data_IF_922850831529
#
_entry.id   IF_922850831529
#
_cell.length_a   1.000
_cell.length_b   1.000
_cell.length_c   1.000
_cell.angle_alpha   90.00
_cell.angle_beta   90.00
_cell.angle_gamma   90.00
#
_symmetry.space_group_name_H-M   'P 1'
#
loop_
_entity.id
_entity.type
_entity.pdbx_description
1 polymer ?
#
# COMPACT_ATOMS: atom_id res chain seq x y z
N UNK A 1 7.72 -19.68 91.51
CA UNK A 1 8.49 -19.07 92.58
C UNK A 1 10.28 -19.38 91.67
N UNK A 2 10.49 -18.39 91.56
CA UNK A 2 11.99 -17.89 90.87
C UNK A 2 12.77 -18.49 89.60
N UNK A 3 12.83 -18.20 88.44
CA UNK A 3 13.48 -17.51 87.31
C UNK A 3 15.03 -18.23 88.27
N UNK A 4 15.72 -19.07 86.74
CA UNK A 4 17.10 -19.25 86.90
C UNK A 4 17.64 -18.99 85.38
N UNK A 5 18.38 -18.13 84.99
CA UNK A 5 19.28 -17.41 83.80
C UNK A 5 20.77 -17.99 84.63
N UNK A 6 21.49 -19.21 83.75
CA UNK A 6 23.06 -19.22 83.50
C UNK A 6 23.26 -18.59 82.13
N UNK A 7 24.28 -17.60 82.32
CA UNK A 7 25.18 -16.94 81.05
C UNK A 7 26.08 -18.23 80.02
N UNK A 8 25.87 -18.29 78.92
CA UNK A 8 26.87 -18.32 78.11
C UNK A 8 28.51 -19.08 78.58
N UNK A 9 29.09 -19.93 77.22
CA UNK A 9 30.08 -19.16 76.41
C UNK A 9 29.89 -18.78 74.59
N UNK A 10 30.83 -18.20 74.78
CA UNK A 10 30.85 -17.92 73.09
C UNK A 10 31.16 -19.50 71.97
N UNK A 11 30.28 -19.23 70.56
CA UNK A 11 31.12 -19.95 69.60
C UNK A 11 30.40 -19.05 68.23
N UNK A 12 31.73 -19.20 67.59
CA UNK A 12 31.88 -18.46 66.34
C UNK A 12 30.90 -18.75 65.30
N UNK A 13 30.39 -17.97 64.69
CA UNK A 13 29.63 -17.84 62.80
C UNK A 13 29.80 -19.12 62.37
N UNK A 14 28.72 -19.77 61.87
CA UNK A 14 28.70 -19.61 60.18
C UNK A 14 27.47 -18.96 59.68
N UNK A 15 27.65 -17.94 59.17
CA UNK A 15 26.66 -17.07 58.53
C UNK A 15 27.08 -17.10 57.47
N UNK A 16 27.57 -18.00 56.25
CA UNK A 16 28.21 -17.85 55.48
C UNK A 16 27.37 -19.02 54.12
N UNK A 17 26.34 -20.09 54.44
CA UNK A 17 25.57 -21.04 53.48
C UNK A 17 24.05 -20.87 53.18
N UNK A 18 23.40 -19.71 53.38
CA UNK A 18 21.88 -19.29 52.99
C UNK A 18 22.14 -17.93 51.91
N UNK A 19 23.42 -17.77 51.37
CA UNK A 19 23.12 -16.00 50.52
C UNK A 19 23.53 -16.90 49.08
N UNK A 20 23.54 -18.30 48.75
CA UNK A 20 23.90 -19.25 47.71
C UNK A 20 22.59 -19.70 47.07
N UNK A 21 21.57 -19.80 46.98
CA UNK A 21 20.45 -20.11 46.61
C UNK A 21 19.31 -19.28 45.89
N UNK A 22 19.20 -17.68 45.92
CA UNK A 22 18.71 -16.73 45.46
C UNK A 22 18.86 -16.40 44.21
N UNK A 23 19.97 -16.84 43.56
CA UNK A 23 20.43 -15.96 42.40
C UNK A 23 20.14 -16.89 41.19
N UNK A 24 19.64 -17.91 41.01
CA UNK A 24 19.02 -18.98 39.66
C UNK A 24 17.52 -18.21 39.66
N UNK A 25 17.60 -17.28 39.24
CA UNK A 25 16.02 -16.75 38.41
C UNK A 25 15.83 -15.44 37.86
N UNK A 26 17.19 -14.97 36.94
CA UNK A 26 16.93 -13.51 36.62
C UNK A 26 17.69 -14.29 35.12
N UNK A 27 16.98 -15.25 34.57
CA UNK A 27 16.94 -15.26 33.26
C UNK A 27 16.06 -13.79 32.49
N UNK A 28 16.90 -13.00 32.15
CA UNK A 28 16.67 -11.96 31.61
C UNK A 28 16.36 -12.79 30.43
N UNK A 29 14.52 -12.11 29.94
CA UNK A 29 14.43 -12.80 28.77
C UNK A 29 14.89 -11.49 27.58
N UNK A 30 16.00 -12.20 27.15
CA UNK A 30 16.93 -11.85 25.70
C UNK A 30 15.26 -11.50 24.95
N UNK A 31 15.10 -10.17 24.77
CA UNK A 31 13.95 -10.17 23.70
C UNK A 31 14.92 -10.72 22.44
N UNK A 32 14.68 -11.76 21.43
CA UNK A 32 15.16 -12.45 20.35
C UNK A 32 15.05 -11.41 19.45
N UNK A 33 16.20 -10.44 19.60
CA UNK A 33 16.29 -9.93 18.23
C UNK A 33 16.61 -10.91 17.03
N UNK A 34 15.70 -11.44 16.24
CA UNK A 34 15.56 -11.72 15.31
C UNK A 34 17.32 -11.34 14.37
N UNK A 35 18.12 -12.12 14.21
CA UNK A 35 19.86 -11.98 13.96
C UNK A 35 18.95 -11.55 12.33
N UNK A 36 19.67 -9.94 12.40
CA UNK A 36 19.52 -9.06 11.39
C UNK A 36 20.02 -10.03 9.81
N UNK A 37 19.33 -10.58 9.03
CA UNK A 37 19.69 -11.36 7.98
C UNK A 37 20.74 -10.43 7.30
N UNK A 38 21.81 -11.27 6.49
CA UNK A 38 22.78 -10.45 5.77
C UNK A 38 21.86 -10.28 4.50
N UNK A 39 22.28 -9.31 3.84
CA UNK A 39 21.90 -8.78 2.24
C UNK A 39 22.08 -10.11 1.54
N UNK A 40 22.91 -10.97 1.58
CA UNK A 40 23.17 -11.99 0.64
C UNK A 40 22.47 -12.98 0.76
N UNK A 41 21.99 -13.23 2.25
CA UNK A 41 20.91 -14.48 2.51
C UNK A 41 19.47 -14.05 1.74
N UNK A 42 19.23 -13.15 2.32
CA UNK A 42 17.75 -12.04 1.81
C UNK A 42 18.05 -12.35 -0.10
N UNK A 43 18.82 -12.01 -0.46
CA UNK A 43 18.97 -12.70 -2.09
C UNK A 43 19.26 -13.66 -2.84
N UNK A 44 19.98 -14.42 -1.71
CA UNK A 44 19.73 -16.18 -2.06
C UNK A 44 17.88 -16.19 -2.05
N UNK A 45 17.56 -16.01 -0.98
CA UNK A 45 16.05 -16.71 -0.55
C UNK A 45 15.47 -16.05 -1.31
N UNK A 46 15.12 -14.87 -1.93
CA UNK A 46 14.09 -14.11 -2.84
C UNK A 46 14.49 -15.28 -4.34
N UNK A 47 15.73 -15.35 -4.54
CA UNK A 47 15.88 -16.10 -6.11
C UNK A 47 15.29 -17.11 -6.16
N UNK A 48 15.44 -18.28 -4.89
CA UNK A 48 14.85 -19.41 -4.36
C UNK A 48 13.02 -19.04 -4.56
N UNK A 49 12.15 -18.34 -3.84
CA UNK A 49 10.93 -18.31 -3.85
C UNK A 49 10.73 -17.61 -4.91
N UNK A 50 11.32 -17.04 -6.21
CA UNK A 50 10.86 -16.57 -7.13
C UNK A 50 10.08 -17.88 -7.84
N UNK A 51 9.11 -17.59 -8.56
CA UNK A 51 8.84 -18.54 -10.01
C UNK A 51 9.95 -18.66 -10.91
N UNK A 52 9.73 -20.02 -11.23
CA UNK A 52 11.25 -20.20 -11.86
C UNK A 52 11.64 -20.06 -13.41
N UNK A 53 10.39 -19.45 -13.75
CA UNK A 53 10.30 -18.77 -15.46
C UNK A 53 10.71 -17.64 -15.05
N UNK A 54 11.07 -16.72 -14.38
CA UNK A 54 11.32 -15.32 -13.68
C UNK A 54 12.94 -14.82 -14.95
N UNK A 55 12.68 -14.04 -15.92
CA UNK A 55 13.82 -13.65 -16.23
C UNK A 55 14.56 -12.69 -15.02
N UNK A 56 15.77 -12.75 -15.61
CA UNK A 56 16.93 -11.82 -14.76
C UNK A 56 15.62 -11.81 -12.49
N UNK A 57 16.19 -13.48 -12.33
CA UNK A 57 16.03 -13.41 -10.89
C UNK A 57 17.10 -12.97 -9.90
N UNK A 58 18.20 -12.63 -10.15
CA UNK A 58 19.21 -12.35 -9.88
C UNK A 58 19.13 -10.56 -8.98
N UNK A 59 18.35 -9.72 -10.21
CA UNK A 59 18.26 -8.41 -10.97
C UNK A 59 17.10 -8.39 -9.77
N UNK A 60 16.02 -9.05 -9.74
CA UNK A 60 14.74 -8.70 -8.77
C UNK A 60 14.97 -8.86 -7.89
N UNK A 61 15.78 -9.81 -7.51
CA UNK A 61 16.13 -10.35 -5.97
C UNK A 61 17.42 -8.86 -5.40
N UNK A 62 18.41 -8.34 -6.30
CA UNK A 62 18.94 -7.08 -5.83
C UNK A 62 17.94 -6.35 -5.76
N UNK A 63 17.54 -5.64 -6.71
CA UNK A 63 16.37 -4.55 -6.14
C UNK A 63 15.07 -4.57 -4.84
N UNK A 64 14.75 -5.54 -4.30
CA UNK A 64 13.96 -6.11 -3.75
C UNK A 64 14.46 -5.60 -2.36
N UNK A 65 15.95 -6.33 -2.14
CA UNK A 65 16.95 -6.51 -1.20
C UNK A 65 17.13 -5.32 -0.64
N UNK A 66 17.31 -4.15 -1.50
CA UNK A 66 18.14 -3.14 -1.57
C UNK A 66 17.14 -1.94 -1.18
N UNK A 67 15.73 -2.53 -1.78
CA UNK A 67 14.13 -1.52 -1.02
C UNK A 67 14.19 -1.89 -0.10
N UNK A 68 13.88 -3.48 0.88
CA UNK A 68 13.93 -3.81 2.41
C UNK A 68 14.87 -2.67 3.38
N UNK A 69 16.17 -3.04 2.67
CA UNK A 69 17.10 -2.35 3.80
C UNK A 69 17.22 -1.12 3.92
N UNK A 70 17.01 -0.28 2.49
CA UNK A 70 16.67 1.24 2.46
C UNK A 70 15.51 1.85 3.68
N UNK A 71 14.46 1.27 3.46
CA UNK A 71 13.22 1.33 4.55
C UNK A 71 13.41 0.76 5.34
N UNK A 72 13.99 -0.27 5.79
CA UNK A 72 14.01 -1.07 7.33
C UNK A 72 12.91 -1.86 7.49
N UNK A 73 12.70 -2.53 6.38
CA UNK A 73 11.63 -3.70 6.02
C UNK A 73 12.32 -5.01 6.81
N UNK A 74 11.46 -5.19 7.45
CA UNK A 74 11.79 -7.27 8.30
C UNK A 74 12.05 -8.13 6.80
N UNK A 75 12.85 -8.70 6.53
CA UNK A 75 13.06 -9.42 5.00
C UNK A 75 12.22 -10.76 5.90
N UNK A 76 11.35 -11.07 6.60
CA UNK A 76 10.03 -12.61 6.89
C UNK A 76 9.98 -12.98 5.35
N UNK A 77 9.78 -14.29 6.06
CA UNK A 77 9.13 -14.98 4.57
C UNK A 77 7.96 -14.67 4.13
N UNK A 78 7.13 -13.70 5.00
CA UNK A 78 5.95 -13.64 4.62
C UNK A 78 5.81 -12.23 3.84
N UNK A 79 6.88 -11.15 4.40
CA UNK A 79 7.39 -9.94 3.44
C UNK A 79 7.36 -10.49 2.44
N UNK A 80 8.70 -11.12 2.19
CA UNK A 80 9.17 -11.14 0.80
C UNK A 80 8.42 -12.03 -0.31
N UNK A 81 7.30 -13.38 0.24
CA UNK A 81 6.73 -13.80 -0.78
C UNK A 81 5.25 -12.93 -0.84
N UNK A 82 5.16 -11.68 0.06
CA UNK A 82 3.77 -10.75 -0.35
C UNK A 82 4.42 -9.89 -1.26
N UNK A 83 5.49 -9.35 -1.37
CA UNK A 83 6.00 -8.77 -2.68
C UNK A 83 6.44 -9.40 -3.75
N UNK A 84 6.50 -10.28 -3.56
CA UNK A 84 6.89 -11.39 -4.99
C UNK A 84 5.33 -11.58 -5.55
N UNK A 85 4.01 -11.63 -4.55
CA UNK A 85 3.28 -12.39 -5.44
C UNK A 85 1.96 -10.60 -6.11
N UNK A 86 2.60 -9.77 -4.81
CA UNK A 86 2.24 -8.54 -5.72
C UNK A 86 2.77 -8.22 -7.49
N UNK A 87 4.39 -8.41 -7.41
CA UNK A 87 4.92 -8.56 -8.48
C UNK A 87 4.62 -8.94 -9.84
N UNK A 88 4.28 -10.74 -9.23
CA UNK A 88 3.65 -11.67 -9.90
C UNK A 88 2.47 -10.93 -10.58
N UNK A 89 1.49 -10.49 -9.76
CA UNK A 89 -0.53 -10.34 -9.93
C UNK A 89 -0.19 -9.06 -10.67
N UNK A 90 1.09 -7.93 -10.64
CA UNK A 90 0.89 -6.51 -11.43
C UNK A 90 1.45 -6.88 -12.60
N UNK A 91 2.63 -7.25 -13.18
CA UNK A 91 3.53 -7.07 -13.86
C UNK A 91 4.08 -8.73 -14.37
N UNK A 92 3.92 -9.51 -13.89
CA UNK A 92 4.37 -10.89 -13.92
C UNK A 92 5.98 -11.01 -14.34
N UNK A 93 6.86 -9.65 -13.23
CA UNK A 93 8.40 -9.69 -13.16
C UNK A 93 8.41 -8.89 -14.69
N UNK A 94 7.68 -7.77 -15.05
CA UNK A 94 8.06 -6.53 -15.99
C UNK A 94 8.28 -5.45 -15.93
N UNK A 95 9.20 -4.88 -15.79
CA UNK A 95 9.53 -3.20 -15.12
C UNK A 95 8.63 -2.46 -15.48
N UNK A 96 8.45 -2.92 -17.69
CA UNK A 96 7.31 -2.29 -18.39
C UNK A 96 7.15 -2.89 -19.28
N UNK A 97 6.05 -3.84 -19.24
CA UNK A 97 5.09 -4.82 -19.65
C UNK A 97 4.68 -3.90 -20.88
N UNK A 98 4.68 -4.94 -22.03
CA UNK A 98 3.66 -4.19 -23.31
C UNK A 98 2.16 -4.29 -22.83
N UNK A 99 1.39 -3.36 -23.46
CA UNK A 99 -0.17 -3.50 -23.83
C UNK A 99 -0.34 -3.54 -24.70
N UNK A 100 -1.08 -4.89 -25.27
CA UNK A 100 -1.56 -5.32 -26.36
C UNK A 100 -2.94 -4.26 -26.97
N UNK A 101 -2.51 -3.76 -28.27
CA UNK A 101 -3.34 -2.83 -29.00
C UNK A 101 -2.92 -1.40 -28.07
N UNK A 102 -2.41 -1.21 -27.71
CA UNK A 102 -2.13 0.32 -26.87
C UNK A 102 -2.41 1.79 -27.83
N UNK A 103 -2.16 1.55 -28.88
CA UNK A 103 -2.17 2.58 -29.64
C UNK A 103 -3.67 2.45 -30.38
N UNK A 104 -4.17 2.05 -30.33
CA UNK A 104 -6.07 2.11 -30.59
C UNK A 104 -6.75 2.52 -29.20
N UNK A 105 -5.79 2.14 -28.26
CA UNK A 105 -6.50 2.49 -26.88
C UNK A 105 -6.26 4.26 -26.48
N UNK A 106 -5.21 4.52 -26.83
CA UNK A 106 -4.74 5.59 -26.67
C UNK A 106 -5.64 6.91 -27.30
N UNK A 107 -5.51 6.35 -29.11
CA UNK A 107 -6.29 7.37 -29.89
C UNK A 107 -7.75 7.54 -29.51
N UNK A 108 -8.59 6.19 -28.95
CA UNK A 108 -9.78 6.22 -28.62
C UNK A 108 -9.94 7.08 -27.56
N UNK A 109 -8.45 7.00 -26.51
CA UNK A 109 -8.90 7.87 -25.16
C UNK A 109 -8.79 9.42 -25.77
N UNK A 110 -8.05 9.56 -26.47
CA UNK A 110 -7.68 11.34 -27.03
C UNK A 110 -8.98 11.62 -27.74
N UNK A 111 -9.34 10.62 -28.64
CA UNK A 111 -10.83 11.15 -29.67
C UNK A 111 -11.89 11.48 -28.39
N UNK A 112 -12.06 10.47 -27.47
CA UNK A 112 -12.71 10.39 -26.10
C UNK A 112 -13.10 12.05 -25.74
N UNK A 113 -12.41 12.14 -25.17
CA UNK A 113 -11.55 13.18 -24.34
C UNK A 113 -11.70 14.52 -25.35
N UNK A 114 -11.51 14.71 -26.87
CA UNK A 114 -11.46 15.78 -27.36
C UNK A 114 -13.16 16.54 -27.96
N UNK A 115 -14.13 14.59 -28.19
CA UNK A 115 -15.63 14.60 -27.76
C UNK A 115 -16.50 15.33 -26.74
N UNK A 116 -15.43 15.05 -25.79
CA UNK A 116 -16.55 15.88 -24.47
C UNK A 116 -15.89 16.70 -23.80
N UNK A 117 -14.84 17.53 -24.83
CA UNK A 117 -14.52 19.19 -24.82
C UNK A 117 -15.26 19.83 -26.59
N UNK A 118 -16.08 18.94 -27.18
CA UNK A 118 -16.53 19.59 -28.36
C UNK A 118 -15.51 20.25 -29.43
N UNK A 119 -14.40 19.79 -29.50
CA UNK A 119 -13.44 19.54 -30.46
C UNK A 119 -13.86 18.73 -31.46
N UNK A 120 -13.19 18.90 -32.71
CA UNK A 120 -13.61 17.89 -33.45
C UNK A 120 -12.33 17.26 -34.00
N UNK A 121 -12.22 16.00 -33.77
CA UNK A 121 -11.21 14.88 -33.71
C UNK A 121 -10.03 15.45 -35.03
N UNK A 122 -10.84 15.52 -35.96
CA UNK A 122 -9.78 15.66 -37.56
C UNK A 122 -8.56 17.03 -36.85
N UNK A 123 -9.21 17.63 -36.09
CA UNK A 123 -8.23 19.31 -35.31
C UNK A 123 -7.31 18.59 -34.83
N UNK A 124 -7.69 17.24 -33.73
CA UNK A 124 -6.78 17.28 -32.99
C UNK A 124 -5.24 16.01 -33.27
N UNK A 125 -6.42 14.91 -34.68
CA UNK A 125 -5.28 14.53 -35.38
C UNK A 125 -4.30 15.29 -36.20
N UNK A 126 -4.55 16.32 -36.63
CA UNK A 126 -4.02 17.14 -37.35
C UNK A 126 -2.63 17.93 -36.61
N UNK A 127 -2.79 18.36 -35.28
CA UNK A 127 -2.35 19.27 -33.92
C UNK A 127 -1.09 17.90 -33.88
N UNK A 128 -1.87 16.69 -33.59
CA UNK A 128 -0.28 15.90 -33.68
C UNK A 128 0.55 15.36 -34.34
N UNK A 129 0.12 15.60 -35.43
CA UNK A 129 1.44 15.90 -36.79
C UNK A 129 2.47 17.15 -36.31
N UNK A 130 2.20 17.28 -35.51
CA UNK A 130 3.66 18.19 -35.20
C UNK A 130 4.63 17.70 -34.63
N UNK A 131 5.85 17.85 -34.95
CA UNK A 131 6.95 17.29 -34.84
C UNK A 131 7.63 17.40 -33.39
N UNK A 132 7.97 16.06 -32.69
CA UNK A 132 8.42 15.61 -31.22
C UNK A 132 9.99 16.17 -31.00
N UNK A 133 10.33 16.28 -30.07
CA UNK A 133 11.60 16.61 -29.71
C UNK A 133 12.96 15.42 -30.60
N UNK A 134 11.84 13.99 -31.49
CA UNK A 134 13.42 13.03 -31.77
C UNK A 134 12.47 13.12 -33.06
N UNK A 135 12.21 13.94 -33.60
CA UNK A 135 12.42 14.48 -35.11
C UNK A 135 10.86 13.55 -35.90
N UNK A 136 9.84 12.90 -35.09
CA UNK A 136 8.75 12.06 -35.32
C UNK A 136 7.82 12.79 -34.90
N UNK A 137 6.15 12.83 -35.56
CA UNK A 137 5.42 13.48 -35.04
C UNK A 137 4.83 12.93 -33.48
N UNK A 138 3.47 13.23 -33.36
CA UNK A 138 3.05 12.74 -31.47
C UNK A 138 1.84 11.57 -32.25
N UNK A 139 1.72 11.85 -33.92
CA UNK A 139 0.68 10.95 -34.21
C UNK A 139 1.76 9.66 -34.48
N UNK A 140 2.87 10.08 -35.14
CA UNK A 140 3.52 8.61 -35.72
C UNK A 140 4.32 8.06 -34.41
N UNK A 141 4.37 8.63 -32.97
CA UNK A 141 5.04 8.06 -31.26
C UNK A 141 3.73 7.51 -31.12
N UNK A 142 2.62 8.00 -31.37
CA UNK A 142 1.19 6.79 -30.52
C UNK A 142 0.82 5.65 -31.42
N UNK A 143 1.12 5.67 -32.91
CA UNK A 143 0.82 4.87 -33.70
C UNK A 143 1.69 3.56 -33.61
N UNK A 144 2.69 3.85 -32.60
CA UNK A 144 4.21 2.66 -32.50
C UNK A 144 4.37 2.68 -30.70
N UNK A 145 3.50 3.19 -30.66
CA UNK A 145 3.28 2.54 -28.61
C UNK A 145 3.29 1.44 -28.21
N UNK A 146 4.15 0.56 -27.04
CA UNK A 146 4.49 -0.34 -27.09
C UNK A 146 3.91 -0.57 -25.36
N UNK A 147 3.79 0.32 -24.81
CA UNK A 147 4.29 0.32 -22.96
C UNK A 147 3.79 1.62 -22.97
N UNK A 148 2.82 1.56 -20.97
CA UNK A 148 2.76 2.65 -20.57
C UNK A 148 3.82 3.37 -20.32
N UNK A 149 4.98 3.26 -20.12
CA UNK A 149 6.19 4.22 -20.64
C UNK A 149 6.50 5.33 -21.74
N UNK A 150 5.86 4.05 -22.72
CA UNK A 150 5.99 5.06 -24.16
C UNK A 150 4.68 6.32 -24.38
N UNK A 151 3.93 6.05 -23.41
CA UNK A 151 2.70 7.26 -23.25
C UNK A 151 3.05 8.14 -22.66
N UNK A 152 3.29 7.67 -21.22
CA UNK A 152 4.18 8.93 -20.44
C UNK A 152 5.11 9.63 -21.48
N UNK A 153 6.47 9.42 -22.12
CA UNK A 153 7.38 9.86 -22.53
C UNK A 153 6.75 11.13 -23.27
N UNK A 154 5.71 9.79 -24.25
CA UNK A 154 5.51 10.97 -25.37
C UNK A 154 4.63 12.09 -24.58
N UNK A 155 3.62 12.15 -23.39
CA UNK A 155 3.08 13.42 -22.77
C UNK A 155 4.36 13.89 -22.17
N UNK A 156 5.30 14.06 -21.51
CA UNK A 156 6.05 14.03 -21.06
C UNK A 156 6.99 15.86 -21.90
N UNK A 157 7.61 14.95 -23.26
CA UNK A 157 8.12 15.73 -24.16
C UNK A 157 6.88 16.43 -24.80
N UNK A 158 5.73 15.99 -24.74
CA UNK A 158 4.89 17.36 -25.31
C UNK A 158 4.90 18.32 -23.88
N UNK A 159 4.73 18.04 -23.06
CA UNK A 159 4.18 19.10 -22.59
C UNK A 159 5.60 20.30 -22.10
N UNK A 160 7.18 19.61 -22.20
CA UNK A 160 8.18 20.29 -21.72
C UNK A 160 8.34 20.79 -22.71
N UNK A 161 7.69 21.27 -24.59
CA UNK A 161 8.03 21.95 -25.42
C UNK A 161 7.35 23.29 -25.28
N UNK A 162 6.36 23.58 -23.65
CA UNK A 162 6.14 24.70 -23.42
C UNK A 162 6.79 24.50 -22.02
N UNK A 163 7.10 26.27 -21.89
CA UNK A 163 8.06 26.79 -20.47
C UNK A 163 7.10 26.65 -19.51
N UNK A 164 7.48 25.93 -18.46
CA UNK A 164 6.52 25.67 -16.85
C UNK A 164 5.67 24.58 -17.38
N UNK A 165 5.35 23.75 -18.31
CA UNK A 165 4.80 22.73 -18.80
C UNK A 165 4.38 21.78 -17.72
N UNK A 166 5.41 21.17 -17.55
CA UNK A 166 5.67 19.74 -16.56
C UNK A 166 4.88 19.97 -15.37
N UNK A 167 4.91 21.78 -14.35
CA UNK A 167 4.19 22.55 -13.63
C UNK A 167 2.98 22.68 -13.72
N UNK A 168 2.21 22.72 -15.18
CA UNK A 168 1.02 23.66 -15.19
C UNK A 168 0.22 22.38 -15.28
N UNK A 169 0.67 21.01 -16.31
CA UNK A 169 0.04 20.10 -17.00
C UNK A 169 0.44 18.77 -16.92
N UNK A 170 1.47 18.34 -15.71
CA UNK A 170 2.06 16.90 -15.81
C UNK A 170 0.88 16.28 -15.11
N UNK A 171 0.16 16.87 -14.59
CA UNK A 171 -0.96 16.11 -13.58
C UNK A 171 -2.27 15.67 -14.58
N UNK A 172 -2.03 16.08 -15.93
CA UNK A 172 -2.67 15.91 -17.06
C UNK A 172 -2.47 15.03 -17.75
N UNK A 173 -0.99 13.89 -17.40
CA UNK A 173 -0.33 12.82 -17.83
C UNK A 173 -1.45 11.64 -17.34
N UNK A 174 -1.75 10.91 -18.43
CA UNK A 174 -2.67 9.55 -18.69
C UNK A 174 -2.73 8.49 -18.15
N UNK A 175 -1.14 8.11 -17.68
CA UNK A 175 -0.59 6.95 -16.93
C UNK A 175 -0.46 7.89 -15.50
N UNK A 176 -1.22 7.34 -14.46
CA UNK A 176 -1.02 7.29 -13.00
C UNK A 176 -0.26 6.14 -12.64
N UNK A 177 -0.39 5.19 -12.75
CA UNK A 177 0.61 4.38 -12.19
C UNK A 177 1.67 3.81 -12.71
N UNK A 178 2.90 3.33 -12.49
CA UNK A 178 3.75 2.97 -13.04
C UNK A 178 4.86 1.99 -12.62
N UNK A 179 5.47 1.13 -13.44
CA UNK A 179 6.74 0.27 -12.90
C UNK A 179 6.17 -1.28 -12.65
N UNK A 180 6.65 -2.43 -11.91
CA UNK A 180 6.78 -3.29 -11.70
C UNK A 180 5.64 -4.28 -10.66
N UNK A 181 5.27 -2.96 -10.06
CA UNK A 181 4.20 -2.91 -8.70
C UNK A 181 2.75 -2.03 -9.45
N UNK A 182 3.33 -1.38 -10.15
CA UNK A 182 1.90 -0.02 -10.76
C UNK A 182 1.48 0.57 -9.29
N UNK A 183 2.55 0.93 -8.89
CA UNK A 183 2.51 2.05 -7.62
C UNK A 183 1.78 3.55 -8.26
N UNK A 184 0.94 4.04 -7.57
CA UNK A 184 0.83 5.60 -8.06
C UNK A 184 1.94 6.00 -7.72
N UNK A 185 1.99 7.36 -9.14
CA UNK A 185 3.17 8.05 -9.17
C UNK A 185 3.17 9.26 -8.11
N UNK A 186 1.87 9.62 -7.84
CA UNK A 186 1.39 10.70 -7.07
C UNK A 186 1.79 10.28 -5.67
N UNK A 187 1.82 8.86 -5.15
CA UNK A 187 2.00 8.46 -4.07
C UNK A 187 3.63 8.71 -3.79
N UNK A 188 4.36 8.07 -4.98
CA UNK A 188 6.21 7.67 -5.20
C UNK A 188 6.84 9.07 -5.24
N UNK A 189 5.79 10.22 -5.63
CA UNK A 189 6.10 11.76 -5.09
C UNK A 189 5.91 12.06 -4.24
N UNK A 190 4.87 11.71 -2.71
CA UNK A 190 4.90 12.07 -1.69
C UNK A 190 5.90 11.42 -0.78
N UNK A 191 6.66 9.93 -1.22
CA UNK A 191 6.90 9.47 -0.61
C UNK A 191 8.41 9.13 -0.79
N UNK A 192 8.34 10.12 -1.81
CA UNK A 192 10.64 10.42 -2.45
C UNK A 192 11.58 10.53 -1.28
N UNK A 193 10.77 11.23 -0.45
CA UNK A 193 11.83 11.59 1.01
C UNK A 193 12.83 10.41 1.01
N UNK A 194 13.73 10.18 1.13
CA UNK A 194 14.62 9.04 2.09
C UNK A 194 15.28 7.78 0.86
N UNK A 195 14.69 8.41 -0.68
CA UNK A 195 15.41 7.19 -1.83
C UNK A 195 16.61 7.13 -2.00
N UNK A 196 17.01 6.09 -1.82
CA UNK A 196 18.67 6.01 -1.91
C UNK A 196 19.31 6.49 -2.85
N UNK A 197 18.75 6.25 -4.33
CA UNK A 197 19.39 6.33 -5.52
C UNK A 197 19.66 7.86 -6.29
N UNK A 198 20.01 8.47 -7.09
CA UNK A 198 20.08 9.20 -7.81
C UNK A 198 18.92 9.11 -8.55
N UNK A 199 18.28 10.34 -8.99
CA UNK A 199 17.09 10.48 -9.56
C UNK A 199 17.84 11.22 -11.46
N UNK A 200 17.46 10.21 -12.35
CA UNK A 200 17.61 11.01 -13.19
C UNK A 200 16.24 11.66 -14.08
N UNK A 201 15.93 12.36 -14.18
CA UNK A 201 14.93 13.58 -14.37
C UNK A 201 13.73 13.64 -13.17
N UNK A 202 13.01 13.04 -12.93
CA UNK A 202 11.44 13.39 -12.14
C UNK A 202 11.34 11.97 -11.60
N UNK A 203 10.63 12.15 -10.46
CA UNK A 203 10.13 10.82 -9.84
C UNK A 203 9.34 9.81 -10.42
N UNK A 204 8.21 10.17 -11.17
CA UNK A 204 7.37 9.84 -12.10
C UNK A 204 8.65 8.68 -13.37
N UNK A 205 9.55 9.48 -13.45
CA UNK A 205 10.50 8.44 -14.77
C UNK A 205 11.25 7.56 -13.77
N UNK A 206 11.47 7.67 -12.74
CA UNK A 206 12.36 6.76 -11.73
C UNK A 206 11.08 6.21 -11.01
N UNK A 207 9.52 5.95 -11.23
CA UNK A 207 9.06 5.06 -10.99
C UNK A 207 8.40 3.58 -11.90
N UNK A 208 9.11 3.97 -13.23
CA UNK A 208 9.01 2.74 -14.31
C UNK A 208 10.37 1.89 -14.35
N UNK A 209 11.57 2.34 -13.50
CA UNK A 209 12.67 1.41 -13.75
C UNK A 209 12.05 0.43 -12.47
N UNK A 210 12.82 -0.92 -12.55
CA UNK A 210 12.94 -1.68 -11.88
C UNK A 210 12.50 -1.47 -10.13
N UNK A 211 14.14 -0.87 -9.94
CA UNK A 211 14.20 -0.27 -8.94
C UNK A 211 13.50 0.37 -7.95
N UNK A 212 12.71 1.54 -9.03
CA UNK A 212 12.13 2.53 -8.36
C UNK A 212 10.93 1.98 -8.25
N UNK A 213 10.01 1.54 -9.16
CA UNK A 213 9.30 0.51 -8.74
C UNK A 213 8.77 -0.55 -7.52
N UNK A 214 9.79 -1.15 -7.66
CA UNK A 214 10.21 -1.92 -6.73
C UNK A 214 10.33 -1.19 -4.85
N UNK A 215 10.96 -0.12 -4.95
CA UNK A 215 11.34 0.33 -4.19
C UNK A 215 9.76 1.32 -3.57
N UNK A 216 9.06 2.28 -4.02
CA UNK A 216 7.71 2.67 -4.07
C UNK A 216 7.01 1.50 -3.97
N UNK A 217 6.60 0.95 -4.61
CA UNK A 217 5.60 -0.57 -4.72
C UNK A 217 5.74 -1.25 -3.28
N UNK A 218 6.86 -1.52 -2.43
CA UNK A 218 7.27 -2.35 -1.75
C UNK A 218 7.40 -1.19 -0.34
N UNK A 219 7.20 0.35 -0.42
CA UNK A 219 6.64 0.83 0.16
C UNK A 219 5.12 1.13 0.33
N UNK A 220 4.29 0.83 -0.66
CA UNK A 220 2.71 1.41 -0.89
C UNK A 220 2.26 -0.11 -0.22
N UNK A 221 2.82 -1.05 -0.09
CA UNK A 221 2.28 -2.35 0.13
C UNK A 221 3.01 -2.54 1.78
N UNK A 222 4.05 -2.37 2.26
CA UNK A 222 4.61 -2.86 3.88
C UNK A 222 4.87 -1.39 4.16
N UNK A 223 4.99 -0.30 3.60
CA UNK A 223 5.41 1.13 4.51
C UNK A 223 4.57 1.42 5.46
N UNK A 224 3.39 0.94 5.52
CA UNK A 224 2.64 1.72 6.90
C UNK A 224 1.92 0.23 7.80
N UNK A 225 1.74 0.83 9.25
CA UNK A 225 1.38 0.06 9.81
C UNK A 225 -0.09 -0.41 9.61
N UNK A 226 -0.12 -1.98 9.96
CA UNK A 226 -1.67 -2.39 9.67
C UNK A 226 -1.56 -3.89 10.73
N UNK A 227 -2.94 -3.67 11.42
CA UNK A 227 -2.39 -5.05 12.69
C UNK A 227 -3.89 -5.77 11.98
N UNK A 228 -3.71 -5.98 10.94
CA UNK A 228 -4.51 -7.04 10.11
C UNK A 228 -4.29 -8.72 10.58
N UNK A 229 -5.68 -9.20 11.04
CA UNK A 229 -5.53 -11.06 11.17
C UNK A 229 -4.74 -11.40 9.95
N UNK A 230 -4.81 -10.85 8.50
CA UNK A 230 -4.46 -11.55 7.59
C UNK A 230 -4.13 -10.89 6.34
N UNK A 231 -2.86 -11.32 5.78
CA UNK A 231 -2.12 -10.32 4.64
C UNK A 231 -2.97 -10.19 3.45
N UNK A 232 -4.66 -10.61 3.37
CA UNK A 232 -5.57 -10.57 1.95
C UNK A 232 -5.89 -8.86 2.37
N UNK A 233 -6.21 -8.54 3.84
CA UNK A 233 -6.60 -7.52 3.69
C UNK A 233 -5.51 -5.91 2.98
N UNK A 234 -3.79 -6.55 3.29
CA UNK A 234 -3.08 -5.56 2.94
C UNK A 234 -3.14 -5.31 1.47
N UNK A 235 -3.28 -6.72 0.85
CA UNK A 235 -3.59 -6.55 -0.79
C UNK A 235 -4.83 -5.91 -1.01
N UNK A 236 -5.78 -5.84 -0.10
CA UNK A 236 -7.08 -4.93 -0.96
C UNK A 236 -6.51 -3.91 -0.38
N UNK A 237 -5.79 -3.03 0.14
CA UNK A 237 -5.07 -1.92 0.68
C UNK A 237 -4.25 -1.46 -0.50
N UNK A 238 -3.53 -2.45 -0.76
CA UNK A 238 -2.69 -1.92 -1.59
C UNK A 238 -3.20 -1.59 -3.04
N UNK A 239 -4.33 -2.00 -3.49
CA UNK A 239 -5.38 -1.74 -4.53
C UNK A 239 -6.24 -0.76 -4.22
N UNK A 240 -6.83 -0.55 -3.27
CA UNK A 240 -7.88 0.34 -2.65
C UNK A 240 -7.29 1.79 -2.18
N UNK A 241 -5.81 1.52 -1.90
CA UNK A 241 -5.10 2.51 -0.68
C UNK A 241 -5.25 1.96 0.76
N UNK A 242 -4.67 3.03 1.01
CA UNK A 242 -3.68 2.38 2.74
C UNK A 242 -5.36 2.42 3.34
N UNK A 243 -5.12 1.61 4.16
CA UNK A 243 -6.45 1.10 5.63
C UNK A 243 -7.90 1.20 4.72
N UNK A 244 -8.30 1.09 3.40
CA UNK A 244 -8.86 1.06 2.46
C UNK A 244 -9.97 -0.48 3.39
N UNK A 245 -9.25 -1.93 3.82
CA UNK A 245 -10.08 -2.96 4.61
C UNK A 245 -10.86 -2.66 5.63
N UNK A 246 -9.93 -1.76 6.55
CA UNK A 246 -10.23 -1.08 7.82
C UNK A 246 -11.36 -0.31 7.88
N UNK A 247 -11.21 0.54 7.11
CA UNK A 247 -12.46 1.62 6.52
C UNK A 247 -13.98 1.39 5.65
N UNK A 248 -13.85 0.17 5.55
CA UNK A 248 -14.84 -0.39 4.72
C UNK A 248 -15.41 -1.18 5.53
N UNK A 249 -14.88 -2.00 6.86
CA UNK A 249 -15.16 -2.55 7.83
C UNK A 249 -15.90 -1.29 8.97
N UNK A 250 -15.64 -0.24 8.90
CA UNK A 250 -16.45 1.14 9.55
C UNK A 250 -17.56 0.82 9.23
N UNK A 251 -17.53 1.23 7.57
CA UNK A 251 -18.46 1.69 6.74
C UNK A 251 -19.90 0.84 7.00
N UNK A 252 -19.47 -0.21 7.62
CA UNK A 252 -20.36 -1.73 7.79
C UNK A 252 -20.73 -1.37 8.76
N UNK A 253 -20.15 -0.77 10.04
CA UNK A 253 -20.80 -0.20 11.29
C UNK A 253 -21.67 0.72 11.23
N UNK A 254 -21.11 1.76 10.50
CA UNK A 254 -22.16 2.91 10.34
C UNK A 254 -23.23 2.45 9.28
N UNK A 255 -23.61 1.77 8.49
CA UNK A 255 -24.49 1.40 7.89
C UNK A 255 -25.52 0.29 8.98
N UNK A 256 -25.22 -0.51 9.46
CA UNK A 256 -25.68 -1.12 10.56
C UNK A 256 -26.33 -0.37 11.79
N UNK A 257 -25.59 0.78 11.95
CA UNK A 257 -25.65 1.35 13.34
C UNK A 257 -27.29 2.53 12.90
N UNK A 258 -26.68 3.16 11.58
CA UNK A 258 -28.09 4.20 10.71
C UNK A 258 -28.83 3.63 10.20
N UNK A 259 -29.34 2.39 9.31
CA UNK A 259 -29.54 1.73 7.99
C UNK A 259 -29.20 2.40 6.80
N UNK A 260 -28.51 3.64 6.64
CA UNK A 260 -27.94 3.83 5.51
C UNK A 260 -27.14 3.03 4.76
N UNK A 261 -27.77 2.32 3.33
CA UNK A 261 -26.70 1.43 2.63
C UNK A 261 -25.40 2.15 1.95
N UNK A 262 -24.13 2.18 2.08
CA UNK A 262 -22.68 2.64 1.70
C UNK A 262 -22.38 1.40 1.46
N UNK A 263 -21.35 2.12 -0.09
CA UNK A 263 -20.96 1.44 -1.06
C UNK A 263 -19.26 0.63 -0.59
N UNK A 264 -19.29 0.60 0.73
CA UNK A 264 -17.97 -0.59 1.65
C UNK A 264 -16.44 -0.30 0.57
N UNK A 265 -16.33 0.72 0.31
CA UNK A 265 -15.04 1.13 -0.43
C UNK A 265 -13.76 1.76 -0.06
N UNK A 266 -13.87 1.94 1.30
CA UNK A 266 -13.18 2.52 2.42
C UNK A 266 -12.92 4.13 2.38
N UNK A 267 -13.30 4.93 1.39
CA UNK A 267 -13.82 6.06 1.41
C UNK A 267 -14.74 6.92 2.18
N UNK A 268 -13.94 7.54 3.48
CA UNK A 268 -14.58 7.81 4.77
C UNK A 268 -15.06 9.08 4.53
N UNK A 269 -14.27 9.95 3.43
CA UNK A 269 -14.71 11.37 3.34
C UNK A 269 -14.45 11.70 1.40
N UNK A 270 -15.40 12.85 1.12
CA UNK A 270 -14.61 13.23 0.01
C UNK A 270 -13.32 14.28 -0.29
N UNK A 271 -12.40 13.47 -0.78
CA UNK A 271 -11.00 13.83 -0.57
C UNK A 271 -10.94 15.15 -1.58
N UNK A 272 -9.87 16.18 -1.18
CA UNK A 272 -9.74 17.52 -1.93
C UNK A 272 -11.08 18.29 -1.79
N UNK A 273 -11.56 17.90 -1.09
CA UNK A 273 -13.13 19.32 -0.55
C UNK A 273 -13.32 19.16 0.51
N UNK A 274 -14.39 20.43 0.96
CA UNK A 274 -14.48 20.86 2.69
C UNK A 274 -16.14 19.95 2.62
N UNK A 275 -16.48 19.46 1.32
CA UNK A 275 -18.02 18.68 1.16
C UNK A 275 -18.13 17.67 2.30
N UNK A 276 -18.86 17.28 2.67
CA UNK A 276 -19.01 16.03 3.13
C UNK A 276 -18.96 14.92 2.09
N UNK A 277 -18.73 13.85 2.42
CA UNK A 277 -19.05 12.69 1.55
C UNK A 277 -20.29 11.59 2.22
N UNK A 278 -20.48 10.71 1.56
CA UNK A 278 -21.98 9.56 1.76
C UNK A 278 -21.60 9.20 3.59
N UNK A 279 -20.40 8.52 3.13
CA UNK A 279 -20.08 8.21 4.67
C UNK A 279 -20.19 9.33 5.71
N UNK A 280 -19.85 10.21 5.68
CA UNK A 280 -19.88 11.00 6.43
C UNK A 280 -20.92 11.82 6.89
N UNK A 281 -22.02 12.18 5.85
CA UNK A 281 -22.93 12.50 6.18
C UNK A 281 -23.57 11.33 7.05
N UNK A 282 -24.07 9.87 6.74
CA UNK A 282 -24.37 8.84 7.67
C UNK A 282 -23.58 8.71 8.73
N UNK A 283 -22.49 9.14 9.28
CA UNK A 283 -22.05 9.37 10.80
C UNK A 283 -22.51 10.15 11.46
N UNK A 284 -22.40 11.85 10.50
CA UNK A 284 -23.76 12.85 11.40
C UNK A 284 -24.87 12.82 11.66
N UNK A 285 -25.45 11.58 10.69
CA UNK A 285 -26.95 11.43 11.90
C UNK A 285 -26.95 10.72 12.96
N UNK A 286 -25.63 9.96 13.04
CA UNK A 286 -25.19 9.91 14.94
C UNK A 286 -24.96 10.76 16.00
N UNK A 287 -24.52 11.61 15.30
CA UNK A 287 -24.12 13.13 16.12
C UNK A 287 -24.25 13.12 17.60
N UNK A 288 -25.95 13.04 17.77
CA UNK A 288 -26.74 13.13 18.90
C UNK A 288 -26.06 11.82 20.09
N UNK A 289 -26.56 10.88 19.36
CA UNK A 289 -25.88 9.33 19.77
C UNK A 289 -24.93 9.20 20.08
N UNK A 290 -23.76 10.08 19.08
CA UNK A 290 -21.81 9.49 19.83
C UNK A 290 -21.86 11.11 20.61
N UNK A 291 -22.52 12.02 20.94
CA UNK A 291 -22.11 13.17 21.89
C UNK A 291 -20.94 14.18 20.91
N UNK A 292 -21.50 14.11 19.57
CA UNK A 292 -20.26 14.53 18.64
C UNK A 292 -20.64 15.58 17.64
N UNK A 293 -20.02 16.90 17.63
CA UNK A 293 -19.90 18.02 16.59
C UNK A 293 -19.81 17.48 15.37
N UNK A 294 -20.56 18.06 14.47
CA UNK A 294 -20.02 17.60 12.40
C UNK A 294 -18.62 17.84 12.58
N UNK A 295 -17.83 18.99 13.09
CA UNK A 295 -16.61 19.53 13.18
C UNK A 295 -15.65 18.05 13.54
N UNK A 296 -16.28 17.71 14.96
CA UNK A 296 -15.12 16.62 15.48
C UNK A 296 -15.31 15.25 14.86
N UNK A 297 -16.77 15.12 14.05
CA UNK A 297 -16.77 13.75 12.92
C UNK A 297 -15.96 13.82 11.80
N UNK A 298 -15.98 15.26 11.25
CA UNK A 298 -15.02 15.12 10.47
C UNK A 298 -13.28 15.37 10.28
N UNK A 299 -13.06 15.75 11.19
CA UNK A 299 -11.56 15.91 12.02
C UNK A 299 -11.26 14.33 12.29
N UNK A 300 -11.99 13.55 12.15
CA UNK A 300 -11.99 11.97 12.77
C UNK A 300 -11.52 11.37 11.57
N UNK A 301 -12.85 11.28 10.89
CA UNK A 301 -12.51 10.76 9.28
C UNK A 301 -11.63 11.24 8.57
N UNK A 302 -11.20 12.51 8.62
CA UNK A 302 -9.93 12.90 7.75
C UNK A 302 -8.78 12.32 8.54
N UNK A 303 -8.51 11.56 9.44
CA UNK A 303 -7.70 10.49 9.78
C UNK A 303 -7.66 8.92 9.16
N UNK A 304 -8.57 8.64 8.37
CA UNK A 304 -9.05 7.78 7.78
C UNK A 304 -7.96 6.87 6.82
N UNK A 305 -6.70 7.55 6.46
CA UNK A 305 -5.35 7.04 5.81
C UNK A 305 -4.23 6.37 6.77
N UNK A 306 -4.81 6.87 8.01
CA UNK A 306 -3.66 7.07 9.22
C UNK A 306 -4.00 5.24 10.19
N UNK A 307 -2.80 5.61 10.95
CA UNK A 307 -3.06 4.51 12.07
C UNK A 307 -4.08 4.62 12.70
N UNK A 308 -4.08 6.10 13.33
CA UNK A 308 -4.43 6.72 14.42
C UNK A 308 -6.74 6.74 14.14
N UNK A 309 -7.11 6.60 13.13
CA UNK A 309 -8.21 6.40 13.12
C UNK A 309 -8.64 5.45 14.26
N UNK A 310 -8.50 4.36 14.52
CA UNK A 310 -8.66 3.23 14.88
C UNK A 310 -9.03 3.44 16.32
N UNK A 311 -7.95 4.67 16.64
CA UNK A 311 -7.91 5.01 18.08
C UNK A 311 -8.79 6.34 18.58
N UNK A 312 -9.70 6.87 17.63
CA UNK A 312 -10.64 7.93 17.47
C UNK A 312 -11.76 7.76 18.00
N UNK A 313 -12.23 8.00 19.18
CA UNK A 313 -13.43 8.57 20.19
C UNK A 313 -14.43 8.20 18.90
N UNK A 314 -14.45 8.87 17.68
CA UNK A 314 -15.74 8.68 16.26
C UNK A 314 -15.78 6.58 16.35
N UNK A 315 -14.65 6.35 15.88
CA UNK A 315 -13.91 4.88 15.73
C UNK A 315 -15.31 3.98 16.42
N UNK A 316 -14.47 4.07 18.04
CA UNK A 316 -15.14 3.15 19.50
C UNK A 316 -16.11 3.45 19.56
N UNK A 317 -16.79 4.62 19.58
CA UNK A 317 -18.21 4.79 19.85
C UNK A 317 -18.98 4.69 18.58
N UNK A 318 -18.72 4.67 17.20
CA UNK A 318 -19.64 3.56 16.47
C UNK A 318 -19.58 2.33 16.23
N UNK A 319 -18.12 1.73 16.63
CA UNK A 319 -18.81 0.06 17.22
C UNK A 319 -18.93 -0.59 18.36
N UNK A 320 -19.43 0.32 19.52
CA UNK A 320 -20.25 0.34 20.49
C UNK A 320 -21.72 0.26 20.33
N UNK A 321 -21.95 1.19 19.54
CA UNK A 321 -23.30 1.63 18.90
C UNK A 321 -23.69 0.72 18.56
N UNK A 322 -22.88 -0.24 17.37
CA UNK A 322 -22.97 -0.82 16.69
C UNK A 322 -23.44 -2.45 16.77
N UNK A 323 -22.27 -2.97 17.78
CA UNK A 323 -21.99 -3.88 18.61
C UNK A 323 -23.46 -3.87 19.38
N UNK A 324 -23.83 -3.23 20.38
CA UNK A 324 -24.64 -2.90 20.94
C UNK A 324 -26.18 -3.69 20.81
N UNK A 325 -26.21 -3.03 19.35
CA UNK A 325 -27.46 -2.74 18.36
C UNK A 325 -27.39 -4.95 18.21
N UNK A 326 -26.60 -5.23 17.86
CA UNK A 326 -26.44 -6.78 17.33
C UNK A 326 -25.92 -7.66 18.33
N UNK A 327 -26.15 -7.25 19.59
CA UNK A 327 -25.40 -8.34 20.29
C UNK A 327 -23.98 -9.04 20.33
N UNK A 328 -23.22 -8.71 19.18
CA UNK A 328 -22.00 -9.56 18.57
C UNK A 328 -20.88 -8.80 18.25
N UNK A 329 -19.49 -9.23 18.70
CA UNK A 329 -18.33 -8.29 18.05
C UNK A 329 -18.44 -7.79 16.23
N UNK A 330 -18.44 -6.74 16.15
CA UNK A 330 -18.08 -6.93 14.49
C UNK A 330 -16.53 -6.75 13.87
N UNK A 331 -16.44 -7.17 12.54
CA UNK A 331 -15.40 -6.94 11.98
C UNK A 331 -14.69 -5.87 12.09
N UNK A 332 -13.78 -5.68 12.00
CA UNK A 332 -12.49 -4.41 11.85
C UNK A 332 -11.70 -3.95 10.64
N UNK A 333 -12.13 -5.45 9.78
CA UNK A 333 -11.36 -5.36 8.62
C UNK A 333 -12.55 -5.89 7.88
N UNK A 334 -12.69 -5.51 6.16
CA UNK A 334 -13.25 -6.13 4.78
C UNK A 334 -12.56 -5.99 3.45
N UNK A 335 -12.80 -7.22 2.72
CA UNK A 335 -12.51 -7.22 1.54
C UNK A 335 -13.34 -5.64 1.14
N UNK A 336 -12.97 -4.55 -0.01
CA UNK A 336 -13.91 -3.36 -0.11
C UNK A 336 -14.13 -3.51 -1.61
N UNK A 337 -15.83 -3.24 -1.52
CA UNK A 337 -16.71 -3.34 -2.57
C UNK A 337 -16.52 -3.11 -3.95
N UNK A 338 -14.98 -2.50 -4.30
CA UNK A 338 -15.17 -1.71 -5.40
C UNK A 338 -14.54 -2.46 -6.60
N UNK A 339 -15.43 -2.30 -7.37
CA UNK A 339 -15.07 -2.50 -9.24
C UNK A 339 -14.04 -2.16 -9.69
N UNK A 340 -12.89 -2.39 -10.39
CA UNK A 340 -11.60 -2.41 -10.82
C UNK A 340 -12.02 -1.52 -12.30
N UNK A 341 -12.44 -0.52 -12.69
CA UNK A 341 -12.32 0.38 -13.77
C UNK A 341 -10.95 0.75 -14.66
N UNK A 342 -10.56 0.22 -15.38
CA UNK A 342 -9.46 0.93 -16.88
C UNK A 342 -10.04 0.38 -17.96
N UNK A 343 -9.85 1.46 -18.69
CA UNK A 343 -9.93 1.22 -20.65
C UNK A 343 -8.94 -0.18 -20.96
N UNK A 344 -8.35 -0.38 -20.11
CA UNK A 344 -7.57 -2.18 -20.50
C UNK A 344 -8.46 -3.25 -19.78
N UNK A 345 -9.80 -2.89 -19.15
CA UNK A 345 -10.41 -4.12 -18.11
C UNK A 345 -11.68 -4.72 -19.14
N UNK A 346 -12.09 -5.63 -19.88
CA UNK A 346 -13.30 -6.10 -20.18
C UNK A 346 -14.19 -6.80 -19.52
N UNK A 347 -13.41 -7.02 -18.16
CA UNK A 347 -14.49 -7.81 -17.63
C UNK A 347 -14.43 -7.35 -15.92
N UNK A 348 -15.90 -7.42 -15.05
CA UNK A 348 -15.84 -6.88 -14.00
C UNK A 348 -15.09 -7.78 -12.98
N UNK A 349 -13.91 -7.31 -12.91
CA UNK A 349 -13.14 -7.09 -11.56
C UNK A 349 -13.42 -6.48 -10.15
N UNK A 350 -12.96 -6.88 -8.59
CA UNK A 350 -13.02 -6.02 -7.74
C UNK A 350 -11.64 -6.38 -7.29
N UNK A 351 -11.72 -5.68 -6.06
CA UNK A 351 -10.64 -5.16 -5.34
C UNK A 351 -10.59 -6.66 -4.74
N UNK A 352 -11.88 -7.33 -4.17
CA UNK A 352 -12.04 -8.25 -3.51
C UNK A 352 -10.96 -9.91 -4.68
N UNK A 353 -10.93 -9.59 -5.52
CA UNK A 353 -10.79 -10.67 -6.85
C UNK A 353 -8.68 -10.25 -6.77
N UNK A 354 -9.33 -9.43 -6.91
CA UNK A 354 -7.35 -8.69 -6.97
C UNK A 354 -6.63 -9.18 -5.55
N UNK A 355 -6.89 -9.32 -4.60
CA UNK A 355 -6.63 -9.52 -2.93
C UNK A 355 -6.42 -11.30 -2.95
N UNK A 356 -6.94 -11.57 -3.47
CA UNK A 356 -7.26 -13.34 -3.29
C UNK A 356 -6.56 -13.58 -4.42
N UNK A 357 -6.05 -12.90 -6.17
CA UNK A 357 -5.26 -13.57 -6.65
C UNK A 357 -3.91 -13.48 -6.53
N UNK A 358 -3.32 -12.52 -5.42
CA UNK A 358 -2.41 -12.30 -4.92
C UNK A 358 -2.20 -12.75 -3.58
N UNK A 359 -3.33 -13.25 -2.80
CA UNK A 359 -2.61 -14.47 -1.49
C UNK A 359 -2.87 -15.63 -2.45
N UNK A 360 -2.68 -16.16 -3.48
CA UNK A 360 -2.65 -17.27 -3.79
C UNK A 360 -1.86 -17.68 -4.45
N UNK A 361 -0.94 -16.61 -4.66
CA UNK A 361 0.31 -15.88 -5.27
C UNK A 361 0.97 -16.43 -4.16
N UNK A 362 0.72 -15.33 -3.36
CA UNK A 362 1.74 -15.72 -1.74
C UNK A 362 1.67 -16.71 -1.21
N UNK A 363 0.52 -17.62 -1.14
CA UNK A 363 0.53 -18.86 -0.39
C UNK A 363 1.43 -19.98 -1.11
N UNK A 364 1.43 -19.99 -2.40
CA UNK A 364 2.63 -21.02 -2.82
C UNK A 364 3.91 -20.46 -3.26
N UNK A 365 4.29 -18.86 -2.68
CA UNK A 365 5.46 -18.62 -1.97
C UNK A 365 5.79 -19.33 -0.88
N UNK A 366 4.62 -19.30 -0.21
CA UNK A 366 5.08 -19.44 1.29
C UNK A 366 5.17 -21.32 1.51
N UNK A 367 4.21 -22.03 0.51
CA UNK A 367 4.92 -23.70 0.42
C UNK A 367 6.61 -23.54 0.35
N UNK A 368 7.30 -22.96 -0.86
CA UNK A 368 8.70 -22.85 -1.67
C UNK A 368 9.44 -22.26 -0.28
N UNK A 369 8.79 -21.41 0.91
CA UNK A 369 9.26 -21.20 1.89
C UNK A 369 9.78 -21.88 3.17
N UNK A 370 8.89 -22.74 3.33
CA UNK A 370 8.68 -23.96 4.27
C UNK A 370 9.39 -25.08 3.82
N UNK A 371 8.96 -25.42 2.03
CA UNK A 371 10.16 -27.18 1.58
C UNK A 371 11.65 -26.69 2.11
N UNK A 372 12.04 -25.59 1.80
CA UNK A 372 13.61 -25.39 1.92
C UNK A 372 13.65 -24.50 2.87
#
# INVERSE_FOLDING_TARGET
MLIRRFINPITLRPLSLAALMVLAGCTTKTTTTTPVQRPEDVKAQLVRLMPANTADRQGWATDITAAFAAQGIEPSSQNLCSVLAVTEQESTFQANPPVPGLPKIAWKEIDRRADQLHIPNFLVHTALLIKSSNGKSYSERLDKVRTEKDLSDIFDDMINSVPMGQKLFGNLNPVHTAGPMQVSVAFAEAHAKGYPYPIDGTIRREVFSRRGGMYFGIAHLLGYPANYSQPIYRFADFNAGWYASRNAAFQSAVSRTTGIPLALDGDLINYGTDKPGTTELAVRTLGKRLGMSDSAIRRALEKGDRLEFSETDLYERVYALAEKSTGKKLPREMLPGIQLESPKITRKLTTAWFAKRVDERRQRCMTRASAG
#
